data_IF_146485213676
#
_entry.id   IF_146485213676
#
_cell.length_a   1.000
_cell.length_b   1.000
_cell.length_c   1.000
_cell.angle_alpha   90.00
_cell.angle_beta   90.00
_cell.angle_gamma   90.00
#
_symmetry.space_group_name_H-M   'P 1'
#
loop_
_entity.id
_entity.type
_entity.pdbx_description
1 polymer ?
#
# COMPACT_ATOMS: atom_id res chain seq x y z
N UNK A 1 6.52 -17.01 23.29
CA UNK A 1 7.83 -17.07 22.98
C UNK A 1 8.32 -17.74 21.60
N UNK A 2 9.26 -16.75 20.88
CA UNK A 2 9.61 -17.61 19.98
C UNK A 2 10.99 -18.28 20.12
N UNK A 3 11.45 -19.23 19.10
CA UNK A 3 10.49 -19.74 17.33
C UNK A 3 9.53 -20.54 18.08
N UNK A 4 8.08 -20.15 17.23
CA UNK A 4 6.73 -21.05 17.43
C UNK A 4 6.50 -22.11 16.18
N UNK A 5 6.28 -22.96 16.42
CA UNK A 5 5.80 -24.06 15.51
C UNK A 5 4.73 -23.33 14.78
N UNK A 6 4.24 -23.46 13.39
CA UNK A 6 2.80 -23.16 13.20
C UNK A 6 2.99 -23.77 11.48
N UNK A 7 2.54 -25.43 11.55
CA UNK A 7 2.19 -26.39 10.47
C UNK A 7 3.57 -26.69 9.84
N UNK A 8 3.92 -25.91 8.45
CA UNK A 8 4.90 -26.16 7.82
C UNK A 8 5.97 -24.98 8.22
N UNK A 9 5.62 -23.98 9.00
CA UNK A 9 6.21 -22.66 9.29
C UNK A 9 7.04 -23.10 10.46
N UNK A 10 8.17 -21.99 10.76
CA UNK A 10 8.86 -21.93 12.28
C UNK A 10 8.48 -20.08 12.09
N UNK A 11 7.81 -19.65 12.96
CA UNK A 11 7.47 -18.52 13.21
C UNK A 11 8.69 -17.75 13.72
N UNK A 12 9.70 -17.38 13.37
CA UNK A 12 10.96 -16.67 14.14
C UNK A 12 10.44 -15.70 15.06
N UNK A 13 9.44 -14.16 14.36
CA UNK A 13 9.56 -13.15 15.67
C UNK A 13 8.29 -12.54 14.82
N UNK A 14 7.80 -11.77 14.95
CA UNK A 14 6.66 -10.88 15.11
C UNK A 14 7.11 -10.09 14.40
N UNK A 15 6.50 -9.31 13.38
CA UNK A 15 7.32 -8.26 12.38
C UNK A 15 6.04 -7.07 12.86
N UNK A 16 4.88 -7.38 12.77
CA UNK A 16 3.63 -6.13 12.77
C UNK A 16 2.37 -6.34 13.37
N UNK A 17 1.84 -6.01 14.38
CA UNK A 17 0.64 -6.14 14.71
C UNK A 17 -0.27 -5.15 14.42
N UNK A 18 -1.45 -5.54 13.34
CA UNK A 18 -2.83 -4.77 13.57
C UNK A 18 -4.24 -5.71 13.98
N UNK A 19 -4.97 -4.81 13.70
CA UNK A 19 -6.64 -4.86 14.69
C UNK A 19 -7.08 -5.94 13.96
N UNK A 20 -6.56 -6.07 12.58
CA UNK A 20 -6.85 -7.50 11.71
C UNK A 20 -5.88 -8.85 11.63
N UNK A 21 -4.73 -8.87 11.76
CA UNK A 21 -4.22 -9.91 11.75
C UNK A 21 -2.66 -9.55 12.43
N UNK A 22 -1.67 -10.23 12.76
CA UNK A 22 -0.45 -10.46 13.33
C UNK A 22 0.51 -10.73 11.92
N UNK A 23 1.56 -10.47 11.66
CA UNK A 23 2.43 -10.68 10.92
C UNK A 23 4.19 -11.15 11.31
N UNK A 24 4.32 -12.14 10.56
CA UNK A 24 5.51 -13.05 11.38
C UNK A 24 6.72 -13.02 10.36
N UNK A 25 7.56 -13.10 10.12
CA UNK A 25 9.15 -13.50 10.16
C UNK A 25 8.69 -14.97 10.12
N UNK A 26 9.10 -15.62 8.77
CA UNK A 26 8.98 -17.32 9.07
C UNK A 26 10.17 -18.06 8.13
N UNK A 27 10.07 -19.03 8.71
CA UNK A 27 11.32 -20.05 7.91
C UNK A 27 10.43 -21.15 7.79
N UNK A 28 9.94 -21.33 6.31
CA UNK A 28 8.97 -22.70 5.55
C UNK A 28 10.67 -23.97 5.76
N UNK A 29 10.32 -24.77 6.31
CA UNK A 29 11.28 -25.97 6.05
C UNK A 29 10.60 -26.77 5.21
N UNK A 30 11.36 -27.60 4.14
CA UNK A 30 11.50 -28.50 3.25
C UNK A 30 12.16 -29.28 3.48
N UNK A 31 11.61 -30.87 2.18
CA UNK A 31 12.74 -31.95 2.25
C UNK A 31 13.93 -31.20 2.53
N UNK A 32 15.36 -32.43 3.03
CA UNK A 32 16.25 -32.51 2.64
C UNK A 32 17.55 -31.17 2.93
N UNK A 33 16.88 -30.47 4.27
CA UNK A 33 17.59 -29.57 4.97
C UNK A 33 16.75 -28.38 4.00
N UNK A 34 16.20 -28.44 2.77
CA UNK A 34 15.51 -26.60 2.05
C UNK A 34 14.76 -25.86 3.25
N UNK A 35 15.60 -25.01 3.26
CA UNK A 35 14.46 -23.80 4.21
C UNK A 35 14.47 -22.75 3.20
N UNK A 36 13.46 -21.30 3.40
CA UNK A 36 12.85 -20.61 2.45
C UNK A 36 12.40 -19.72 3.85
N UNK A 37 13.20 -18.51 4.08
CA UNK A 37 12.44 -17.60 5.12
C UNK A 37 11.32 -16.60 3.94
N UNK A 38 10.27 -16.12 4.67
CA UNK A 38 9.07 -15.90 4.15
C UNK A 38 8.31 -14.99 5.22
N UNK A 39 7.41 -14.46 4.81
CA UNK A 39 6.15 -13.83 5.80
C UNK A 39 4.95 -14.43 5.92
N UNK A 40 4.24 -14.47 6.61
CA UNK A 40 3.09 -15.22 7.65
C UNK A 40 2.15 -14.25 7.91
N UNK A 41 1.38 -13.87 7.48
CA UNK A 41 -0.05 -13.12 8.13
C UNK A 41 -0.78 -13.54 8.32
N UNK A 42 -1.36 -13.88 9.48
CA UNK A 42 -1.83 -14.58 10.57
C UNK A 42 -3.34 -13.88 10.98
N UNK A 43 -4.88 -14.30 10.37
CA UNK A 43 -5.65 -13.63 11.12
C UNK A 43 -6.09 -13.79 12.86
N UNK A 44 -6.22 -12.74 13.16
CA UNK A 44 -6.45 -12.80 14.71
C UNK A 44 -7.55 -13.71 14.92
N UNK A 45 -7.37 -14.49 16.08
CA UNK A 45 -8.21 -15.60 16.35
C UNK A 45 -9.72 -15.14 16.76
N UNK A 46 -10.00 -14.01 17.06
CA UNK A 46 -10.88 -13.33 17.27
C UNK A 46 -12.16 -13.07 15.90
N UNK A 47 -11.41 -12.59 15.07
CA UNK A 47 -11.96 -12.51 13.48
C UNK A 47 -12.06 -14.11 12.82
N UNK A 48 -11.14 -15.18 13.09
CA UNK A 48 -11.36 -16.33 12.46
C UNK A 48 -13.04 -17.06 12.70
N UNK A 49 -13.78 -16.88 13.74
CA UNK A 49 -14.73 -16.62 13.49
C UNK A 49 -16.25 -16.11 13.54
N UNK A 50 -15.97 -14.97 13.09
CA UNK A 50 -16.79 -14.29 11.59
C UNK A 50 -16.67 -14.75 10.09
N UNK A 51 -17.54 -15.38 10.09
CA UNK A 51 -17.31 -16.14 8.55
C UNK A 51 -17.70 -15.02 7.54
N UNK A 52 -18.62 -14.26 7.78
CA UNK A 52 -18.62 -12.75 6.68
C UNK A 52 -16.66 -12.41 6.31
N UNK A 53 -16.10 -12.38 7.70
CA UNK A 53 -14.95 -11.74 7.51
C UNK A 53 -13.90 -12.91 6.60
N UNK A 54 -13.95 -14.31 7.03
CA UNK A 54 -13.18 -15.04 6.81
C UNK A 54 -13.56 -15.23 5.51
N UNK A 55 -14.92 -15.24 4.72
CA UNK A 55 -15.07 -15.38 3.20
C UNK A 55 -14.51 -14.39 2.74
N UNK A 56 -14.60 -12.62 2.93
CA UNK A 56 -14.21 -12.00 2.03
C UNK A 56 -12.42 -12.56 2.28
N UNK A 57 -12.05 -12.21 3.01
CA UNK A 57 -10.24 -12.68 3.28
C UNK A 57 -10.05 -14.11 2.53
N UNK A 58 -10.74 -14.99 2.57
CA UNK A 58 -10.04 -16.03 1.45
C UNK A 58 -10.68 -15.47 0.27
N UNK A 59 -11.52 -14.92 -0.54
CA UNK A 59 -11.99 -14.12 -1.56
C UNK A 59 -10.77 -13.80 -2.02
N UNK A 60 -10.45 -12.75 -1.57
CA UNK A 60 -9.50 -11.37 -1.59
C UNK A 60 -7.80 -12.39 -1.54
N UNK A 61 -7.79 -13.17 -0.73
CA UNK A 61 -6.48 -13.54 -0.64
C UNK A 61 -6.37 -14.81 -1.57
N UNK A 62 -7.62 -15.34 -2.69
CA UNK A 62 -7.57 -15.83 -4.13
C UNK A 62 -7.09 -15.48 -5.15
N UNK A 63 -6.99 -14.08 -5.28
CA UNK A 63 -7.16 -13.03 -5.65
C UNK A 63 -5.61 -13.03 -6.06
N UNK A 64 -5.14 -12.27 -4.72
CA UNK A 64 -3.44 -12.28 -4.75
C UNK A 64 -2.57 -13.00 -4.70
N UNK A 65 -2.84 -14.34 -4.97
CA UNK A 65 -2.14 -15.64 -5.38
C UNK A 65 -2.01 -15.80 -6.88
N UNK A 66 -2.80 -15.08 -7.42
CA UNK A 66 -2.79 -14.57 -8.61
C UNK A 66 -1.94 -14.01 -9.75
N UNK A 67 -1.77 -12.49 -8.55
CA UNK A 67 -1.05 -11.81 -8.28
C UNK A 67 0.38 -11.79 -9.37
N UNK A 68 1.22 -11.52 -10.37
CA UNK A 68 2.67 -11.56 -10.28
C UNK A 68 2.84 -10.87 -11.45
N UNK A 69 3.45 -9.35 -10.24
CA UNK A 69 3.99 -8.31 -10.86
C UNK A 69 5.55 -8.06 -10.33
N UNK A 70 6.89 -8.01 -11.00
CA UNK A 70 7.66 -7.27 -10.30
C UNK A 70 7.35 -6.27 -8.92
N UNK A 71 6.77 -5.21 -9.32
CA UNK A 71 6.14 -4.19 -8.15
C UNK A 71 4.64 -4.67 -7.26
N UNK A 72 4.29 -6.09 -6.95
CA UNK A 72 3.65 -6.99 -6.17
C UNK A 72 4.46 -7.73 -5.41
N UNK A 73 4.12 -7.98 -4.14
CA UNK A 73 4.79 -8.83 -3.11
C UNK A 73 3.92 -10.19 -3.59
N UNK A 74 4.51 -11.65 -4.26
CA UNK A 74 3.96 -12.47 -4.74
C UNK A 74 3.51 -13.13 -3.21
N UNK A 75 2.12 -13.33 -3.03
CA UNK A 75 1.88 -14.69 -2.24
C UNK A 75 1.66 -16.01 -2.59
N UNK A 76 2.06 -16.95 -2.19
CA UNK A 76 2.44 -18.10 -2.42
C UNK A 76 0.98 -18.91 -1.65
N UNK A 77 0.75 -18.76 -1.11
CA UNK A 77 -0.73 -19.52 -0.39
C UNK A 77 -1.05 -18.67 0.51
N UNK A 78 -2.61 -19.23 0.57
CA UNK A 78 -3.72 -19.28 1.47
C UNK A 78 -3.61 -20.63 2.04
N UNK A 79 -3.92 -20.56 4.22
CA UNK A 79 -4.21 -21.54 4.50
C UNK A 79 -4.70 -21.54 5.64
N UNK A 80 -5.20 -22.77 6.64
CA UNK A 80 -5.34 -22.66 7.63
C UNK A 80 -4.65 -23.68 8.27
N UNK A 81 -4.01 -23.45 9.37
CA UNK A 81 -3.37 -24.18 10.48
C UNK A 81 -4.14 -23.89 11.76
N UNK A 82 -4.53 -24.77 12.66
CA UNK A 82 -5.50 -24.94 13.89
C UNK A 82 -6.11 -23.91 14.15
N UNK A 83 -7.38 -23.71 12.98
CA UNK A 83 -8.36 -22.80 12.82
C UNK A 83 -8.08 -21.08 12.75
N UNK A 84 -6.67 -21.23 12.70
CA UNK A 84 -6.50 -20.18 12.01
C UNK A 84 -5.75 -19.67 10.23
N UNK A 85 -6.93 -18.67 10.09
CA UNK A 85 -6.32 -18.25 8.72
C UNK A 85 -4.89 -18.01 8.27
N UNK A 86 -4.07 -18.05 7.57
CA UNK A 86 -2.93 -17.31 7.10
C UNK A 86 -2.88 -17.31 5.76
N UNK A 87 -2.11 -16.18 5.35
CA UNK A 87 -1.28 -16.13 4.09
C UNK A 87 0.28 -16.12 4.19
N UNK A 88 1.14 -16.96 3.26
CA UNK A 88 2.04 -16.92 2.91
C UNK A 88 2.72 -16.21 1.78
N UNK A 89 3.24 -15.29 1.92
CA UNK A 89 4.24 -14.24 1.10
C UNK A 89 5.54 -13.96 0.52
N UNK A 90 5.95 -13.86 0.24
CA UNK A 90 7.40 -13.10 -0.20
C UNK A 90 7.86 -11.98 1.20
N UNK A 91 9.01 -12.42 1.44
CA UNK A 91 9.74 -11.79 2.56
C UNK A 91 10.23 -10.84 1.71
N UNK A 92 10.03 -9.53 1.63
CA UNK A 92 10.81 -8.09 1.01
C UNK A 92 11.66 -7.46 1.60
N UNK A 93 12.97 -8.06 1.88
CA UNK A 93 13.95 -7.07 2.39
C UNK A 93 14.27 -5.53 2.16
N UNK A 94 13.56 -4.96 2.82
CA UNK A 94 13.32 -3.25 2.72
C UNK A 94 12.70 -2.62 3.96
N UNK A 95 12.27 -1.42 3.97
CA UNK A 95 11.45 -0.49 4.57
C UNK A 95 10.04 0.04 3.92
N UNK A 96 9.24 0.12 4.75
CA UNK A 96 8.00 0.87 3.80
C UNK A 96 8.08 2.05 3.82
N UNK A 97 7.70 2.26 3.10
CA UNK A 97 7.55 4.45 2.74
C UNK A 97 7.44 4.96 4.20
N UNK A 98 6.43 4.30 4.69
CA UNK A 98 6.48 5.11 6.32
C UNK A 98 7.43 5.09 6.72
N UNK A 99 8.56 4.35 7.15
CA UNK A 99 9.10 4.55 7.52
C UNK A 99 10.20 5.25 7.21
N UNK A 100 10.20 5.29 5.70
CA UNK A 100 11.08 6.09 5.04
C UNK A 100 11.13 7.37 5.29
N UNK A 101 10.06 7.97 5.07
CA UNK A 101 9.31 9.59 5.19
C UNK A 101 9.68 9.71 6.64
N UNK A 102 9.37 8.66 8.07
CA UNK A 102 10.13 9.05 9.18
C UNK A 102 10.95 9.21 9.72
N UNK A 103 11.99 8.39 8.84
CA UNK A 103 13.42 8.48 9.64
C UNK A 103 14.32 9.62 8.27
N UNK A 104 13.76 9.91 6.79
CA UNK A 104 14.48 10.47 6.19
C UNK A 104 14.23 12.14 5.94
N UNK A 105 12.54 12.20 6.03
CA UNK A 105 11.53 12.88 6.10
C UNK A 105 11.44 13.03 4.33
N UNK A 106 10.80 14.59 3.81
CA UNK A 106 10.15 13.89 2.32
C UNK A 106 11.13 13.13 1.40
N UNK A 107 10.85 12.60 0.23
CA UNK A 107 11.26 12.33 -0.75
C UNK A 107 11.66 13.36 -1.67
N UNK A 108 12.86 13.44 -2.54
CA UNK A 108 12.63 14.53 -3.22
C UNK A 108 11.96 14.28 -4.63
N UNK A 109 11.39 15.32 -5.65
CA UNK A 109 10.70 15.46 -6.65
C UNK A 109 10.46 13.73 -7.57
N UNK A 110 12.04 13.48 -7.74
CA UNK A 110 12.54 12.58 -8.68
C UNK A 110 11.91 11.60 -8.18
N UNK A 111 12.42 11.04 -7.05
CA UNK A 111 12.34 9.82 -6.23
C UNK A 111 10.78 9.53 -5.70
N UNK A 112 10.07 10.54 -5.49
CA UNK A 112 8.26 10.46 -5.29
C UNK A 112 7.84 9.93 -6.43
N UNK A 113 8.19 10.86 -7.92
CA UNK A 113 7.64 10.20 -9.09
C UNK A 113 7.89 8.66 -9.45
N UNK A 114 9.28 8.90 -8.96
CA UNK A 114 9.71 6.91 -9.24
C UNK A 114 8.81 6.14 -8.69
N UNK A 115 8.72 6.77 -7.49
CA UNK A 115 7.65 5.42 -6.97
C UNK A 115 6.25 5.55 -6.86
N UNK A 116 5.60 6.56 -7.93
CA UNK A 116 4.37 6.87 -8.16
C UNK A 116 4.29 5.91 -9.20
N UNK A 117 5.51 5.83 -10.21
CA UNK A 117 5.45 5.27 -11.60
C UNK A 117 5.09 3.80 -11.08
N UNK A 118 6.03 3.47 -10.33
CA UNK A 118 5.97 1.73 -9.95
C UNK A 118 4.84 1.56 -9.14
N UNK A 119 4.41 2.26 -8.45
CA UNK A 119 2.77 2.07 -7.71
C UNK A 119 1.95 1.86 -8.47
N UNK A 120 2.16 3.09 -9.85
CA UNK A 120 0.97 2.76 -11.01
C UNK A 120 1.27 1.37 -12.08
N UNK A 121 2.48 1.13 -12.51
CA UNK A 121 2.81 -0.13 -12.92
C UNK A 121 1.47 -1.52 -12.24
N UNK A 122 2.15 -1.50 -10.85
CA UNK A 122 1.36 -2.45 -9.90
C UNK A 122 -0.07 -2.44 -9.87
N UNK A 123 -0.81 -1.45 -9.45
CA UNK A 123 -2.04 -1.01 -10.19
C UNK A 123 -2.47 -0.97 -11.36
N UNK A 124 -2.01 -1.12 -12.41
CA UNK A 124 -2.44 -1.03 -13.65
C UNK A 124 -2.77 -2.46 -14.11
N UNK A 125 -1.71 -3.65 -13.88
CA UNK A 125 -1.46 -4.46 -13.87
C UNK A 125 -2.64 -5.65 -13.30
N UNK A 126 -2.75 -5.10 -11.87
CA UNK A 126 -4.21 -5.69 -11.36
C UNK A 126 -5.37 -5.20 -11.82
N UNK A 127 -5.57 -4.27 -11.94
CA UNK A 127 -6.82 -3.71 -12.83
C UNK A 127 -7.42 -4.14 -13.54
N UNK A 128 -6.39 -4.52 -14.69
CA UNK A 128 -6.79 -5.02 -16.35
C UNK A 128 -6.82 -6.79 -15.91
N UNK A 129 -5.74 -7.37 -15.33
CA UNK A 129 -5.87 -8.86 -15.14
C UNK A 129 -6.97 -9.34 -14.99
N UNK A 130 -7.49 -8.44 -13.78
CA UNK A 130 -8.61 -9.24 -12.92
C UNK A 130 -9.53 -7.69 -12.22
N UNK A 131 -9.55 -6.86 -12.68
CA UNK A 131 -10.61 -5.77 -12.34
C UNK A 131 -10.43 -5.80 -10.83
N UNK A 132 -9.48 -6.07 -10.69
CA UNK A 132 -8.93 -5.82 -8.84
C UNK A 132 -8.56 -4.17 -8.44
N UNK A 133 -9.22 -3.76 -7.56
CA UNK A 133 -9.24 -2.42 -7.28
C UNK A 133 -8.30 -2.49 -5.40
N UNK A 134 -7.03 -1.86 -4.98
CA UNK A 134 -6.49 -2.49 -3.99
C UNK A 134 -7.17 -1.76 -2.77
N UNK A 135 -7.73 -0.70 -2.84
CA UNK A 135 -8.25 0.15 -1.83
C UNK A 135 -7.63 0.36 -0.84
N UNK A 136 -6.46 0.23 -0.64
CA UNK A 136 -5.73 0.75 0.44
C UNK A 136 -4.05 0.68 0.38
N UNK A 137 -4.32 1.93 -0.80
CA UNK A 137 -2.71 2.48 -1.07
C UNK A 137 -2.25 3.32 -0.32
N UNK A 138 -1.58 3.34 0.51
CA UNK A 138 -0.96 4.21 1.79
C UNK A 138 0.41 3.84 1.92
N UNK A 139 1.39 4.52 2.08
CA UNK A 139 3.03 4.36 2.80
C UNK A 139 3.40 3.09 3.15
N UNK A 140 2.32 2.79 4.36
CA UNK A 140 2.72 1.53 5.04
C UNK A 140 2.65 0.10 4.20
N UNK A 141 2.34 0.43 2.63
CA UNK A 141 1.37 -0.67 2.01
C UNK A 141 2.47 -0.66 0.73
N UNK A 142 3.74 -0.09 0.82
CA UNK A 142 4.90 0.37 0.03
C UNK A 142 5.52 -0.02 0.82
N UNK A 143 6.35 -0.84 0.14
CA UNK A 143 7.93 -1.21 0.62
C UNK A 143 8.85 -1.09 -0.87
N UNK A 144 10.02 -0.45 -0.04
CA UNK A 144 11.47 -0.59 -0.91
C UNK A 144 12.26 -0.82 -0.39
N UNK A 145 12.94 -1.73 -1.45
CA UNK A 145 13.87 -2.56 -0.99
C UNK A 145 15.39 -1.73 -1.03
N UNK A 146 16.72 -2.54 -0.87
CA UNK A 146 18.09 -1.96 -0.90
C UNK A 146 18.37 -1.48 -1.98
N UNK A 147 17.78 -2.22 -2.78
CA UNK A 147 17.80 -1.64 -4.12
C UNK A 147 17.13 -0.79 -5.09
N UNK A 148 16.32 -0.27 -4.44
CA UNK A 148 14.94 1.09 -4.41
C UNK A 148 14.05 0.43 -5.09
N UNK A 149 14.16 -0.98 -5.48
CA UNK A 149 12.60 -1.37 -5.87
C UNK A 149 11.53 -1.46 -5.17
N UNK A 150 10.30 -0.54 -5.87
CA UNK A 150 9.13 -0.48 -5.06
C UNK A 150 8.11 -1.46 -5.10
N UNK A 151 7.42 -2.32 -4.28
CA UNK A 151 6.82 -3.12 -4.23
C UNK A 151 5.26 -3.17 -3.41
N UNK A 152 4.64 -3.10 -3.72
CA UNK A 152 2.92 -2.87 -3.14
C UNK A 152 2.91 -4.68 -2.09
N UNK A 153 2.46 -4.51 -1.23
CA UNK A 153 1.84 -5.23 -0.52
C UNK A 153 -0.05 -5.15 0.16
N UNK A 154 -0.82 -5.67 0.38
CA UNK A 154 -1.53 -6.34 1.03
C UNK A 154 -2.89 -5.60 0.26
N UNK A 155 -2.79 -6.30 -1.17
CA UNK A 155 -4.04 -5.73 -2.24
C UNK A 155 -5.45 -5.81 -1.27
N UNK A 156 -6.07 -5.10 -0.85
CA UNK A 156 -7.29 -4.88 -0.14
C UNK A 156 -8.17 -6.11 0.78
N UNK A 157 -7.23 -6.96 0.98
CA UNK A 157 -7.62 -8.21 1.53
C UNK A 157 -8.53 -8.37 2.58
N UNK A 158 -8.99 -7.14 3.32
CA UNK A 158 -10.23 -7.09 4.19
C UNK A 158 -11.03 -5.52 4.26
N UNK A 159 -10.66 -4.78 3.79
CA UNK A 159 -11.46 -3.38 3.98
C UNK A 159 -13.03 -3.73 3.35
N UNK A 160 -13.75 -3.94 4.40
CA UNK A 160 -15.21 -3.99 4.63
C UNK A 160 -15.91 -2.80 3.54
N UNK A 161 -16.66 -2.99 3.00
CA UNK A 161 -17.33 -2.73 2.22
C UNK A 161 -18.03 -2.29 2.68
N UNK A 162 -18.27 -0.83 3.23
CA UNK A 162 -19.58 -0.36 4.42
C UNK A 162 -20.61 -0.29 3.75
N UNK A 163 -21.61 -1.36 4.28
CA UNK A 163 -23.28 -0.93 3.95
C UNK A 163 -23.69 -0.46 5.02
N UNK A 164 -24.21 0.13 4.49
CA UNK A 164 -25.10 1.72 4.85
C UNK A 164 -25.93 1.51 6.30
N UNK A 165 -25.92 -0.24 6.44
CA UNK A 165 -27.15 -0.67 6.76
C UNK A 165 -26.81 -1.34 8.25
N UNK A 166 -25.82 -1.46 8.50
CA UNK A 166 -25.46 -1.49 10.40
C UNK A 166 -25.46 -0.70 10.98
N UNK A 167 -26.51 -0.19 11.94
CA UNK A 167 -26.51 0.44 12.92
C UNK A 167 -25.19 -0.03 14.02
N UNK A 168 -24.58 -0.79 13.93
CA UNK A 168 -23.68 -1.13 15.08
C UNK A 168 -22.10 -0.50 14.66
N UNK A 169 -21.08 -0.08 15.45
CA UNK A 169 -20.14 0.55 15.13
C UNK A 169 -19.27 -0.13 14.15
N UNK A 170 -19.53 0.84 13.11
CA UNK A 170 -18.67 0.53 12.05
C UNK A 170 -16.96 0.42 12.03
N UNK A 171 -16.61 -0.35 12.13
CA UNK A 171 -14.69 -0.03 12.21
C UNK A 171 -13.96 0.28 11.02
N UNK A 172 -14.53 1.60 11.01
CA UNK A 172 -13.75 1.98 9.26
C UNK A 172 -12.55 1.31 9.42
N UNK A 173 -12.08 0.50 8.07
CA UNK A 173 -11.01 -0.23 8.23
C UNK A 173 -10.02 0.12 6.97
N UNK A 174 -8.87 0.95 6.75
CA UNK A 174 -8.21 1.90 5.89
C UNK A 174 -7.45 2.96 7.00
N UNK A 175 -6.65 3.49 6.04
CA UNK A 175 -5.77 4.62 5.91
C UNK A 175 -6.74 5.82 5.99
N UNK A 176 -7.81 6.61 6.82
CA UNK A 176 -8.50 7.94 6.84
C UNK A 176 -8.12 8.39 5.71
N UNK A 177 -6.55 9.51 5.93
CA UNK A 177 -5.45 9.95 5.14
C UNK A 177 -5.32 9.96 3.63
N UNK A 178 -5.54 8.83 3.28
CA UNK A 178 -5.66 8.03 1.26
C UNK A 178 -6.97 7.88 1.16
N UNK A 179 -8.15 7.81 1.82
CA UNK A 179 -9.39 7.38 1.58
C UNK A 179 -10.11 7.95 0.36
N UNK A 180 -10.62 7.96 -0.77
CA UNK A 180 -11.21 9.16 -1.44
C UNK A 180 -12.88 8.51 -1.19
N UNK A 181 -13.28 9.74 -1.67
CA UNK A 181 -14.83 10.07 -1.07
C UNK A 181 -15.89 8.82 -1.17
N UNK A 182 -15.96 7.90 -2.58
CA UNK A 182 -16.48 6.79 -2.67
C UNK A 182 -16.10 6.16 -2.16
N UNK A 183 -15.21 5.49 -1.57
CA UNK A 183 -14.69 4.59 -0.32
C UNK A 183 -15.81 4.98 0.61
N UNK A 184 -15.20 5.99 1.45
CA UNK A 184 -16.04 6.47 2.74
C UNK A 184 -17.16 6.55 2.45
N UNK A 185 -18.07 6.63 1.62
CA UNK A 185 -19.64 6.65 1.21
C UNK A 185 -20.13 5.16 0.96
N UNK A 186 -19.24 4.06 0.80
CA UNK A 186 -19.56 2.55 0.43
C UNK A 186 -20.19 2.57 -1.17
N UNK A 187 -19.47 3.67 -1.54
CA UNK A 187 -19.83 3.58 -3.44
C UNK A 187 -19.04 2.54 -4.01
N UNK A 188 -19.24 2.49 -5.05
CA UNK A 188 -19.10 1.37 -6.31
C UNK A 188 -17.19 1.86 -6.37
N UNK A 189 -16.19 1.41 -6.07
CA UNK A 189 -14.88 1.19 -6.43
C UNK A 189 -14.27 0.96 -7.90
N UNK A 190 -13.75 1.77 -8.24
CA UNK A 190 -13.24 1.79 -9.53
C UNK A 190 -11.34 1.79 -9.51
N UNK A 191 -10.61 1.95 -10.91
CA UNK A 191 -9.69 2.26 -10.90
C UNK A 191 -8.95 3.75 -10.51
N UNK A 192 -10.18 4.31 -10.73
CA UNK A 192 -9.45 5.93 -10.26
C UNK A 192 -10.07 5.75 -8.42
N UNK A 193 -10.38 5.17 -7.65
CA UNK A 193 -10.30 5.00 -6.84
C UNK A 193 -8.72 4.90 -6.05
N UNK A 194 -8.12 4.03 -6.63
CA UNK A 194 -6.18 3.62 -6.56
C UNK A 194 -5.99 5.33 -6.94
N UNK A 195 -6.13 5.66 -7.98
CA UNK A 195 -5.33 7.13 -8.38
C UNK A 195 -5.79 8.11 -7.87
N UNK A 196 -6.68 7.66 -6.70
CA UNK A 196 -6.99 8.90 -5.83
C UNK A 196 -6.09 8.84 -4.48
N UNK A 197 -6.17 7.54 -3.90
CA UNK A 197 -5.06 7.48 -2.88
C UNK A 197 -3.31 7.02 -3.57
N UNK A 198 -3.00 7.07 -4.92
CA UNK A 198 -1.47 7.44 -5.61
C UNK A 198 -1.33 8.65 -5.26
N UNK A 199 -2.22 9.89 -5.46
CA UNK A 199 -2.24 11.27 -5.90
C UNK A 199 -1.82 11.90 -3.89
N UNK A 200 -3.11 11.19 -2.92
CA UNK A 200 -2.54 11.42 -1.41
C UNK A 200 -1.31 10.75 -1.01
N UNK A 201 -0.80 9.77 -1.68
CA UNK A 201 0.57 9.09 -0.88
C UNK A 201 1.39 9.96 -1.92
N UNK A 202 1.96 10.61 -2.62
CA UNK A 202 2.32 11.30 -3.24
C UNK A 202 2.96 13.31 -3.04
N UNK A 203 1.24 13.60 -2.46
CA UNK A 203 1.42 14.44 -1.48
C UNK A 203 2.56 14.13 -0.07
N UNK A 204 1.72 13.17 0.43
CA UNK A 204 2.64 12.79 1.93
C UNK A 204 3.88 12.99 1.52
N UNK A 205 4.32 11.91 0.31
CA UNK A 205 5.68 11.43 0.19
C UNK A 205 6.83 12.98 -0.16
N UNK A 206 5.94 13.68 -0.98
CA UNK A 206 6.82 14.95 -1.21
C UNK A 206 6.49 16.35 0.36
N UNK A 207 5.74 16.39 0.62
CA UNK A 207 5.24 17.04 2.12
C UNK A 207 5.46 16.70 3.12
N UNK A 208 5.75 15.39 3.41
CA UNK A 208 6.22 14.54 4.33
C UNK A 208 4.63 14.54 5.67
N UNK A 209 3.35 15.12 5.07
CA UNK A 209 2.39 15.58 5.76
C UNK A 209 1.24 14.92 5.19
N UNK A 210 0.36 13.94 5.34
CA UNK A 210 -0.65 13.27 5.04
C UNK A 210 -1.67 14.01 4.59
N UNK A 211 -2.30 14.38 3.35
CA UNK A 211 -3.04 15.98 2.82
C UNK A 211 -4.67 15.91 3.68
N UNK A 212 -4.91 14.60 3.98
CA UNK A 212 -6.58 14.02 4.71
C UNK A 212 -6.36 14.14 5.61
N UNK A 213 -5.14 13.62 6.33
CA UNK A 213 -5.32 12.81 8.02
C UNK A 213 -5.71 14.17 8.82
N UNK A 214 -6.63 13.32 9.80
CA UNK A 214 -6.64 14.61 11.35
C UNK A 214 -7.02 13.72 12.36
N UNK A 215 -7.31 14.19 13.05
CA UNK A 215 -7.26 13.46 14.90
C UNK A 215 -8.91 12.29 14.95
N UNK A 216 -9.45 12.25 13.86
CA UNK A 216 -10.79 11.42 13.91
C UNK A 216 -11.07 11.19 12.41
N UNK A 217 -12.20 9.87 11.88
CA UNK A 217 -12.27 9.69 11.00
C UNK A 217 -13.28 10.42 10.09
N UNK A 218 -14.19 11.10 11.30
CA UNK A 218 -15.18 12.26 10.69
C UNK A 218 -14.18 13.14 10.48
N UNK A 219 -12.99 14.11 11.01
CA UNK A 219 -12.15 15.06 10.52
C UNK A 219 -11.60 14.21 9.24
N UNK A 220 -10.99 13.55 9.11
CA UNK A 220 -10.26 13.11 8.13
C UNK A 220 -11.22 12.96 6.60
N UNK A 221 -12.72 12.39 6.80
CA UNK A 221 -13.64 12.54 5.87
C UNK A 221 -13.81 14.41 5.55
N UNK A 222 -14.09 15.08 6.56
CA UNK A 222 -14.19 16.47 5.88
C UNK A 222 -12.99 17.20 5.43
N UNK A 223 -12.21 16.76 5.77
CA UNK A 223 -10.64 17.59 5.42
C UNK A 223 -10.51 17.40 3.93
N UNK A 224 -11.37 16.02 3.50
CA UNK A 224 -11.63 16.16 2.23
C UNK A 224 -12.10 17.49 1.29
N UNK A 225 -12.56 18.22 1.85
CA UNK A 225 -13.23 19.43 1.02
C UNK A 225 -12.66 20.98 1.46
N UNK A 226 -11.51 20.46 2.54
CA UNK A 226 -10.26 21.44 2.52
C UNK A 226 -8.90 22.04 1.64
N UNK A 227 -9.01 23.16 1.18
CA UNK A 227 -7.42 23.49 0.03
C UNK A 227 -6.38 22.40 0.10
N UNK A 228 -6.04 21.58 -0.66
CA UNK A 228 -4.86 20.77 -1.08
C UNK A 228 -3.62 22.04 -0.63
N UNK A 229 -2.79 20.90 0.02
CA UNK A 229 -0.80 21.97 0.38
C UNK A 229 -0.84 22.07 -1.08
N UNK A 230 -0.19 23.76 -1.17
CA UNK A 230 0.06 23.74 -2.69
C UNK A 230 1.76 23.02 -2.84
N UNK A 231 1.91 22.30 -3.26
CA UNK A 231 3.26 21.41 -3.87
C UNK A 231 4.27 22.46 -4.60
N UNK A 232 3.92 23.54 -5.00
CA UNK A 232 4.91 24.26 -5.50
C UNK A 232 5.41 25.48 -4.71
N UNK A 233 4.45 25.62 -3.73
CA UNK A 233 5.40 26.03 -2.28
C UNK A 233 6.39 25.73 -1.38
N UNK A 234 5.99 24.04 -1.66
CA UNK A 234 6.70 23.45 -0.24
C UNK A 234 7.83 22.83 -1.42
N UNK A 235 8.32 22.92 -2.71
CA UNK A 235 9.13 22.78 -3.92
C UNK A 235 8.72 23.33 -5.41
N UNK A 236 9.45 23.80 -5.60
CA UNK A 236 9.16 24.67 -6.89
C UNK A 236 9.80 23.51 -7.96
N UNK A 237 10.05 22.73 -7.76
CA UNK A 237 10.47 21.34 -9.08
C UNK A 237 9.02 20.75 -9.25
N UNK A 238 8.07 20.96 -7.95
CA UNK A 238 6.60 20.12 -8.37
C UNK A 238 5.73 20.96 -9.03
N UNK A 239 5.75 22.36 -9.53
CA UNK A 239 4.81 22.70 -10.12
C UNK A 239 4.66 22.38 -11.33
N UNK A 240 5.70 21.87 -12.16
CA UNK A 240 4.69 21.25 -13.27
C UNK A 240 4.05 20.19 -13.27
N UNK A 241 3.86 19.30 -12.15
CA UNK A 241 3.00 18.28 -11.89
C UNK A 241 1.98 18.14 -10.39
N UNK A 242 1.71 19.49 -9.98
CA UNK A 242 1.21 20.15 -9.34
C UNK A 242 -0.30 19.48 -9.77
N UNK A 243 -0.77 20.32 -11.28
CA UNK A 243 -2.49 20.19 -11.46
C UNK A 243 -2.54 18.94 -11.64
N UNK A 244 -2.16 17.91 -11.98
CA UNK A 244 -2.22 16.81 -12.53
C UNK A 244 -2.54 15.40 -11.04
N UNK A 245 -1.35 16.39 -9.73
CA UNK A 245 -1.74 15.80 -8.62
C UNK A 245 -3.14 16.36 -8.14
N UNK A 246 -3.61 17.29 -8.50
CA UNK A 246 -4.85 18.23 -7.88
C UNK A 246 -5.77 17.27 -8.57
N UNK A 247 -5.51 17.22 -10.05
CA UNK A 247 -6.75 16.56 -10.78
C UNK A 247 -6.62 14.44 -10.36
N UNK A 248 -5.47 14.24 -9.72
CA UNK A 248 -5.42 12.66 -9.10
C UNK A 248 -6.60 12.57 -7.77
N UNK A 249 -6.35 13.74 -6.99
CA UNK A 249 -7.38 13.90 -5.73
C UNK A 249 -8.57 14.63 -5.92
N UNK A 250 -9.42 14.57 -7.31
CA UNK A 250 -10.44 14.89 -7.14
C UNK A 250 -11.40 14.55 -6.41
N UNK A 251 -12.91 15.09 -5.95
CA UNK A 251 -13.71 14.66 -5.07
C UNK A 251 -14.64 13.67 -6.07
N UNK A 252 -15.06 14.28 -7.16
CA UNK A 252 -15.20 13.25 -8.21
C UNK A 252 -14.63 12.74 -9.12
N UNK A 253 -14.80 10.85 -8.64
CA UNK A 253 -14.19 10.00 -9.31
C UNK A 253 -14.08 10.04 -10.88
N UNK A 254 -15.00 10.91 -11.67
CA UNK A 254 -14.85 11.34 -13.46
C UNK A 254 -14.33 12.13 -13.36
N UNK A 255 -14.21 12.80 -12.23
CA UNK A 255 -12.44 13.88 -12.82
C UNK A 255 -11.33 13.50 -12.81
N UNK A 256 -11.24 12.77 -12.41
CA UNK A 256 -9.48 11.65 -12.01
C UNK A 256 -9.37 10.85 -13.35
N UNK A 257 -7.73 10.71 -13.38
CA UNK A 257 -7.29 9.59 -14.60
C UNK A 257 -8.42 8.19 -14.33
N UNK A 258 -8.31 7.81 -15.35
CA UNK A 258 -9.64 6.46 -15.08
C UNK A 258 -8.86 5.45 -15.10
N UNK A 259 -7.45 5.46 -15.27
CA UNK A 259 -6.28 4.28 -15.22
C UNK A 259 -5.61 4.84 -14.99
N UNK A 260 -4.72 3.77 -13.72
CA UNK A 260 -3.72 4.10 -13.24
C UNK A 260 -2.12 4.38 -14.36
N UNK A 261 -2.03 3.73 -15.19
CA UNK A 261 -0.97 3.97 -16.32
C UNK A 261 -1.09 5.60 -17.20
N UNK A 262 -2.64 6.29 -17.03
CA UNK A 262 -2.71 7.67 -17.55
C UNK A 262 -1.78 8.77 -16.39
N UNK A 263 -2.10 8.18 -14.95
CA UNK A 263 -1.11 8.72 -13.89
C UNK A 263 0.64 8.68 -14.27
N UNK A 264 0.96 7.37 -14.03
CA UNK A 264 2.24 7.07 -14.77
C UNK A 264 3.07 7.95 -15.81
N UNK A 265 2.09 7.77 -16.81
CA UNK A 265 2.67 8.82 -18.04
C UNK A 265 3.00 9.90 -17.47
N UNK A 266 2.23 11.32 -16.76
CA UNK A 266 2.51 12.11 -16.63
C UNK A 266 3.66 12.06 -15.77
N UNK A 267 3.51 11.33 -14.70
CA UNK A 267 4.98 11.05 -13.73
C UNK A 267 6.37 10.95 -14.51
N UNK A 268 6.07 9.80 -15.49
CA UNK A 268 7.23 9.85 -16.25
C UNK A 268 7.92 10.92 -17.34
N UNK A 269 6.73 11.57 -17.43
CA UNK A 269 7.03 13.22 -18.16
C UNK A 269 7.67 13.73 -17.38
N UNK A 270 6.96 14.23 -16.11
CA UNK A 270 7.56 15.17 -15.22
C UNK A 270 8.93 14.58 -14.79
N UNK A 271 9.24 13.01 -14.23
CA UNK A 271 10.67 12.77 -14.49
C UNK A 271 11.62 12.94 -15.16
N UNK A 272 10.91 13.12 -16.43
CA UNK A 272 12.20 13.24 -17.25
C UNK A 272 13.16 14.45 -17.63
N UNK A 273 12.77 15.39 -16.75
CA UNK A 273 13.34 16.71 -16.40
C UNK A 273 14.41 16.69 -15.65
N UNK A 274 14.78 15.66 -14.98
CA UNK A 274 15.87 15.24 -13.87
C UNK A 274 16.90 14.57 -14.49
N UNK A 275 16.36 13.69 -15.69
CA UNK A 275 17.10 12.12 -16.41
C UNK A 275 18.80 12.93 -16.62
N UNK A 276 18.65 14.30 -16.95
CA UNK A 276 20.03 15.23 -17.33
C UNK A 276 20.99 15.68 -16.43
N UNK A 277 21.68 13.81 -16.16
CA UNK A 277 22.70 14.11 -15.78
C UNK A 277 23.34 14.06 -14.19
N UNK A 278 22.56 14.24 -13.18
CA UNK A 278 22.63 14.34 -11.94
C UNK A 278 22.09 12.80 -10.93
N UNK A 279 20.88 11.94 -11.05
CA UNK A 279 20.20 10.83 -10.81
C UNK A 279 20.81 10.18 -10.29
N UNK A 280 22.05 9.86 -11.04
CA UNK A 280 22.67 8.97 -10.53
C UNK A 280 23.90 9.83 -9.26
N UNK A 281 23.99 10.76 -9.07
CA UNK A 281 24.56 11.05 -7.78
C UNK A 281 23.31 11.88 -6.77
N UNK A 282 22.03 11.40 -6.71
CA UNK A 282 20.75 11.82 -5.81
C UNK A 282 20.40 10.13 -5.18
N UNK A 283 21.07 9.45 -5.73
CA UNK A 283 20.38 7.95 -4.87
C UNK A 283 21.07 7.21 -3.83
N UNK A 284 21.96 8.17 -3.28
CA UNK A 284 22.61 8.05 -1.82
C UNK A 284 21.73 7.87 -0.64
N UNK A 285 20.64 8.83 -0.74
CA UNK A 285 19.50 8.92 0.42
C UNK A 285 18.46 7.22 0.24
N UNK A 286 17.98 6.99 -0.53
CA UNK A 286 17.05 5.27 -0.93
C UNK A 286 18.31 4.30 -0.08
N UNK A 287 19.60 4.33 -0.15
CA UNK A 287 19.90 3.40 0.63
C UNK A 287 20.02 3.28 2.27
N UNK A 288 18.97 2.48 2.61
CA UNK A 288 18.69 2.67 4.32
C UNK A 288 19.94 2.00 5.01
N UNK A 289 19.83 3.09 5.88
CA UNK A 289 20.56 3.04 6.57
C UNK A 289 20.25 2.22 7.83
N UNK A 290 20.83 1.44 8.13
CA UNK A 290 20.38 0.72 9.39
C UNK A 290 19.55 -1.17 9.04
N UNK A 291 20.12 -1.71 8.21
CA UNK A 291 19.94 -3.06 8.11
C UNK A 291 21.31 -3.51 8.80
N UNK A 292 21.07 -3.69 9.88
CA UNK A 292 22.20 -5.36 10.66
C UNK A 292 21.38 -6.37 10.26
N UNK A 293 21.81 -7.71 9.80
CA UNK A 293 21.27 -8.52 9.61
C UNK A 293 21.19 -9.74 10.54
#
# INVERSE_FOLDING_TARGET
MFPQIFGKYVLERELASGGMARVYLATLRGAVGFEKRLVVKQIRPELSVDEAFVKRFVEEAKIAVELSHPNIVPVYELGVELGIYYIAMELCEGLTLTEILTDTGPLDPAEGAQVGIEICRALDYAHRRRNIVHRDVTPRNVLLDEEGAVRLIDFGIAAPVTSALSTERVEVFGSPGHMPPEQIRGERLTPATDVFAVGALLIEAWTGRPPFRRNSFEASADALNEPLPSLAEEDEELEPIAGIIAQAVALKAAERPQEAEALARKLREFSRQFDSGDVAKRRPHLRVRGFEP
#
